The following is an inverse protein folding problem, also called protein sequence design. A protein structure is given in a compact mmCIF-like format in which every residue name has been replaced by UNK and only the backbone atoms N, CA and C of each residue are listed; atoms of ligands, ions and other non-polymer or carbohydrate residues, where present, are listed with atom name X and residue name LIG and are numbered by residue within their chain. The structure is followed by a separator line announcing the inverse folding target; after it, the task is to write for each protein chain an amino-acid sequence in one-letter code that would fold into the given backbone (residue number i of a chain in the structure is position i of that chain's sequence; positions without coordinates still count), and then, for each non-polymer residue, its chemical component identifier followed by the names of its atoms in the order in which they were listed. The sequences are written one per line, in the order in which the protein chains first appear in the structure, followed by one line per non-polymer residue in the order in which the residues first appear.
data_IF_100187951975
#
_entry.id   IF_100187951975
#
_cell.length_a   1.000
_cell.length_b   1.000
_cell.length_c   1.000
_cell.angle_alpha   90.00
_cell.angle_beta   90.00
_cell.angle_gamma   90.00
#
_symmetry.space_group_name_H-M   'P 1'
#
loop_
_entity.id
_entity.type
_entity.pdbx_description
1 polymer ?
#
# COMPACT_ATOMS: atom_id res chain seq x y z
N UNK A 1 45.78 -0.24 -8.48
CA UNK A 1 45.09 0.00 -7.36
C UNK A 1 43.32 0.35 -7.76
N UNK A 2 42.46 -0.66 -8.25
CA UNK A 2 41.46 -1.01 -8.48
C UNK A 2 40.11 -0.35 -7.57
N UNK A 3 39.74 0.63 -8.23
CA UNK A 3 38.37 1.78 -7.30
C UNK A 3 37.52 0.95 -7.14
N UNK A 4 37.78 1.03 -5.45
CA UNK A 4 36.56 0.15 -4.98
C UNK A 4 34.70 1.25 -4.80
N UNK A 5 34.53 0.47 -5.65
CA UNK A 5 32.55 0.66 -5.85
C UNK A 5 31.99 0.95 -4.64
N UNK A 6 31.99 2.33 -3.91
CA UNK A 6 31.12 2.11 -2.26
C UNK A 6 29.94 0.39 -2.91
N UNK A 7 30.09 -0.74 -2.44
CA UNK A 7 28.69 -1.36 -2.28
C UNK A 7 27.33 -0.73 -1.51
N UNK A 8 26.84 0.12 -1.78
CA UNK A 8 25.51 0.75 -2.01
C UNK A 8 24.33 -0.66 -2.82
N UNK A 9 23.85 -1.98 -2.06
CA UNK A 9 22.97 -3.04 -3.24
C UNK A 9 21.91 -2.57 -3.24
N UNK A 10 21.33 -1.15 -2.62
CA UNK A 10 20.24 -0.81 -2.66
C UNK A 10 19.59 0.61 -3.77
N UNK A 11 20.57 1.36 -4.35
CA UNK A 11 20.28 2.32 -5.06
C UNK A 11 20.88 2.58 -6.48
N UNK A 12 20.54 2.05 -7.27
CA UNK A 12 20.96 2.08 -8.71
C UNK A 12 20.10 3.46 -9.07
N UNK A 13 20.28 4.51 -9.51
CA UNK A 13 19.61 5.38 -10.00
C UNK A 13 18.78 5.15 -11.62
N UNK A 14 17.58 4.57 -11.76
CA UNK A 14 17.24 3.99 -12.82
C UNK A 14 16.45 2.63 -12.68
N UNK A 15 16.71 1.73 -11.69
CA UNK A 15 16.22 0.74 -10.80
C UNK A 15 14.43 0.79 -10.63
N UNK A 16 13.67 0.36 -11.04
CA UNK A 16 12.25 0.42 -10.15
C UNK A 16 12.19 -1.43 -9.68
N UNK A 17 11.71 -0.91 -8.72
CA UNK A 17 11.45 -2.25 -7.66
C UNK A 17 9.50 -2.38 -7.09
N UNK A 18 9.29 -3.32 -8.26
CA UNK A 18 7.51 -3.62 -7.76
C UNK A 18 7.11 -3.77 -6.29
N UNK A 19 6.03 -2.80 -5.54
CA UNK A 19 5.88 -3.02 -4.36
C UNK A 19 5.59 -4.63 -4.57
N UNK A 20 5.42 -5.19 -2.89
CA UNK A 20 4.93 -5.94 -2.01
C UNK A 20 3.69 -5.66 -1.21
N UNK A 21 2.58 -6.13 -1.89
CA UNK A 21 1.11 -5.68 -1.62
C UNK A 21 0.76 -6.63 0.00
N UNK A 22 0.15 -6.94 1.07
CA UNK A 22 -0.44 -7.03 1.90
C UNK A 22 -1.63 -6.43 1.99
N UNK A 23 -2.62 -7.52 1.77
CA UNK A 23 -4.35 -7.09 2.90
C UNK A 23 -4.12 -7.73 4.15
N UNK A 24 -4.66 -6.79 5.30
CA UNK A 24 -4.34 -7.28 6.58
C UNK A 24 -5.93 -7.65 7.08
N UNK A 25 -6.51 -8.14 7.67
CA UNK A 25 -7.58 -8.93 8.34
C UNK A 25 -7.97 -7.11 9.16
N UNK A 26 -9.30 -7.37 9.30
CA UNK A 26 -9.80 -5.77 10.30
C UNK A 26 -9.49 -6.51 11.30
N UNK A 27 -9.73 -5.10 12.92
CA UNK A 27 -9.23 -5.89 14.14
C UNK A 27 -10.66 -6.54 14.50
N UNK A 28 -9.88 -7.89 15.18
CA UNK A 28 -11.54 -8.71 16.13
C UNK A 28 -12.79 -8.10 16.63
N UNK A 29 -12.49 -6.72 17.03
CA UNK A 29 -13.15 -6.28 17.71
C UNK A 29 -14.25 -5.44 16.78
N UNK A 30 -14.03 -5.44 15.56
CA UNK A 30 -14.62 -4.81 14.20
C UNK A 30 -15.48 -5.82 13.71
N UNK A 31 -15.00 -6.96 14.25
CA UNK A 31 -15.55 -8.43 13.57
C UNK A 31 -16.66 -8.90 13.81
N UNK A 32 -17.47 -8.30 15.37
CA UNK A 32 -18.02 -8.39 16.26
C UNK A 32 -19.61 -7.75 15.60
N UNK A 33 -20.66 -8.56 15.72
CA UNK A 33 -21.95 -8.27 15.19
C UNK A 33 -22.76 -6.70 15.22
N UNK A 34 -21.89 -6.39 16.19
CA UNK A 34 -21.93 -5.09 16.86
C UNK A 34 -21.78 -3.66 16.10
N UNK A 35 -20.86 -3.78 15.22
CA UNK A 35 -20.32 -2.71 14.12
C UNK A 35 -20.84 -3.53 12.87
N UNK A 36 -21.10 -2.36 12.42
CA UNK A 36 -21.99 -2.36 10.74
C UNK A 36 -20.71 -1.71 9.76
N UNK A 37 -19.48 -1.40 9.99
CA UNK A 37 -18.43 -1.07 9.03
C UNK A 37 -17.20 -1.78 9.31
N UNK A 38 -16.18 -2.34 8.53
CA UNK A 38 -14.94 -3.37 8.64
C UNK A 38 -13.75 -1.99 7.80
N UNK A 39 -12.97 -2.20 8.44
CA UNK A 39 -11.94 -1.39 8.47
C UNK A 39 -10.76 -2.61 7.45
N UNK A 40 -10.25 -2.21 6.54
CA UNK A 40 -9.30 -2.52 5.47
C UNK A 40 -7.84 -1.85 5.47
N UNK A 41 -6.89 -2.84 5.97
CA UNK A 41 -5.46 -1.97 5.54
C UNK A 41 -4.29 -2.41 4.65
N UNK A 42 -4.58 -1.84 3.73
CA UNK A 42 -3.34 -2.18 2.86
C UNK A 42 -1.49 -1.98 2.91
N UNK A 43 -0.97 -2.78 2.96
CA UNK A 43 0.72 -2.70 3.40
C UNK A 43 0.93 -2.53 2.33
N UNK A 44 1.74 -1.86 2.13
CA UNK A 44 3.07 -1.58 0.43
C UNK A 44 3.94 -1.61 1.19
N UNK A 45 5.61 -2.18 0.66
CA UNK A 45 6.63 -2.69 1.27
C UNK A 45 7.37 -2.74 -0.14
N UNK A 46 8.83 -2.11 0.42
CA UNK A 46 9.45 -3.06 -0.83
C UNK A 46 9.69 -2.38 -2.53
N UNK A 47 8.98 -1.32 -2.63
CA UNK A 47 9.31 -1.11 -3.98
C UNK A 47 10.05 0.57 -4.02
N UNK A 48 10.30 1.29 -5.42
CA UNK A 48 11.33 2.25 -5.24
C UNK A 48 10.43 2.65 -7.28
N UNK A 49 10.52 4.00 -7.36
CA UNK A 49 10.99 5.46 -6.39
C UNK A 49 9.51 5.00 -5.08
N UNK A 50 10.24 5.58 -4.05
CA UNK A 50 8.98 6.25 -2.80
C UNK A 50 7.76 6.78 -2.95
N UNK A 51 7.48 7.35 -4.82
CA UNK A 51 6.05 7.83 -5.39
C UNK A 51 5.18 6.79 -5.65
N UNK A 52 3.68 6.44 -4.95
CA UNK A 52 2.60 5.48 -5.37
C UNK A 52 1.36 5.92 -5.22
N UNK A 53 1.00 5.81 -6.25
CA UNK A 53 -0.70 5.71 -5.98
C UNK A 53 -1.63 4.29 -5.55
N UNK A 54 -2.70 4.30 -4.73
CA UNK A 54 -2.97 2.96 -4.22
C UNK A 54 -4.14 3.46 -4.43
N UNK A 55 -5.26 2.45 -5.03
CA UNK A 55 -6.20 2.88 -5.33
C UNK A 55 -7.33 1.24 -4.55
N UNK A 56 -9.17 1.59 -4.29
CA UNK A 56 -10.09 0.64 -3.88
C UNK A 56 -10.49 0.27 -4.77
N UNK A 57 -11.10 -0.90 -5.07
CA UNK A 57 -11.74 -1.36 -6.00
C UNK A 57 -12.92 -2.14 -5.54
N UNK A 58 -14.14 -1.93 -5.45
CA UNK A 58 -15.33 -2.99 -5.02
C UNK A 58 -15.59 -3.60 -6.27
N UNK A 59 -15.64 -5.38 -6.30
CA UNK A 59 -16.22 -5.79 -7.75
C UNK A 59 -15.96 -5.33 -9.28
N UNK A 60 -14.31 -4.85 -8.88
CA UNK A 60 -14.02 -4.32 -10.16
C UNK A 60 -14.52 -2.93 -9.93
N UNK A 61 -15.15 -1.87 -9.80
CA UNK A 61 -15.55 -0.68 -9.73
C UNK A 61 -14.64 0.15 -8.82
N UNK A 62 -14.28 1.27 -9.60
CA UNK A 62 -13.16 2.50 -8.33
C UNK A 62 -14.49 2.75 -7.52
N UNK A 63 -13.89 2.52 -6.58
CA UNK A 63 -14.61 3.57 -5.31
C UNK A 63 -14.54 4.81 -5.17
N UNK A 64 -13.40 5.59 -5.80
CA UNK A 64 -13.27 7.06 -6.02
C UNK A 64 -14.29 7.99 -6.96
N UNK A 65 -14.67 7.26 -8.30
CA UNK A 65 -15.50 7.46 -8.47
C UNK A 65 -17.25 8.00 -8.49
N UNK A 66 -17.24 7.14 -7.14
CA UNK A 66 -18.71 6.58 -6.59
C UNK A 66 -19.06 7.15 -5.19
N UNK A 67 -19.92 7.95 -5.31
CA UNK A 67 -19.84 9.26 -3.96
C UNK A 67 -19.91 8.30 -2.51
N UNK A 68 -19.37 7.11 -2.02
CA UNK A 68 -18.88 7.10 -0.84
C UNK A 68 -18.13 7.24 -0.64
N UNK A 69 -17.60 8.09 0.33
CA UNK A 69 -16.24 8.82 0.94
C UNK A 69 -16.17 7.73 2.09
N UNK A 70 -15.63 6.36 1.74
CA UNK A 70 -14.97 5.60 2.91
C UNK A 70 -13.74 6.20 3.18
N UNK A 71 -13.40 6.64 4.13
CA UNK A 71 -11.70 7.48 4.76
C UNK A 71 -10.51 6.71 3.91
N UNK A 72 -10.30 6.82 2.56
CA UNK A 72 -9.23 6.63 2.04
C UNK A 72 -7.82 7.47 3.18
N UNK A 73 -7.64 6.83 4.04
CA UNK A 73 -6.52 7.69 5.21
C UNK A 73 -5.36 6.78 4.41
N UNK A 74 -4.61 7.37 3.83
CA UNK A 74 -3.13 7.25 3.50
C UNK A 74 -2.13 7.82 4.36
N UNK A 75 -2.25 7.25 5.86
CA UNK A 75 -1.11 7.43 6.74
C UNK A 75 0.22 6.98 6.01
N UNK A 76 0.89 8.12 5.79
CA UNK A 76 2.67 8.24 5.13
C UNK A 76 3.25 7.98 6.23
#
# INVERSE_FOLDING_TARGET
ISPISPKSPFFSPGKRLPPSVFLLPPPAEETTSTRPTLSLTCLVRGFYPESIDVQWQKNQENIGNSGNSGNSGVET
#
